data_IF_767560995216
#
_entry.id   IF_767560995216
#
_cell.length_a   1.000
_cell.length_b   1.000
_cell.length_c   1.000
_cell.angle_alpha   90.00
_cell.angle_beta   90.00
_cell.angle_gamma   90.00
#
_symmetry.space_group_name_H-M   'P 1'
#
loop_
_entity.id
_entity.type
_entity.pdbx_description
1 polymer ?
#
# COMPACT_ATOMS: atom_id res chain seq x y z
N UNK A 1 50.39 5.30 20.20
CA UNK A 1 49.76 4.64 19.00
C UNK A 1 48.67 4.69 19.04
N UNK A 2 47.78 5.15 18.49
CA UNK A 2 46.17 5.50 18.49
C UNK A 2 45.35 4.49 17.93
N UNK A 3 44.93 4.23 18.44
CA UNK A 3 43.54 3.10 17.61
C UNK A 3 42.09 4.00 18.16
N UNK A 4 41.34 4.83 17.29
CA UNK A 4 40.45 4.97 17.49
C UNK A 4 39.54 3.74 16.81
N UNK A 5 39.19 2.82 17.72
CA UNK A 5 37.76 1.91 17.21
C UNK A 5 36.21 2.66 16.90
N UNK A 6 36.14 2.99 15.21
CA UNK A 6 35.68 3.31 14.64
C UNK A 6 33.94 2.70 15.24
N UNK A 7 33.10 2.88 15.88
CA UNK A 7 31.99 2.70 15.92
C UNK A 7 30.77 2.96 14.66
N UNK A 8 30.83 1.85 14.33
CA UNK A 8 29.99 1.33 12.90
C UNK A 8 28.38 1.06 13.93
N UNK A 9 27.80 2.03 14.15
CA UNK A 9 26.14 1.70 14.38
C UNK A 9 25.58 1.19 12.90
N UNK A 10 25.50 -0.57 12.89
CA UNK A 10 24.68 -0.51 12.24
C UNK A 10 23.10 0.00 12.33
N UNK A 11 22.60 1.36 11.96
CA UNK A 11 21.22 1.41 12.16
C UNK A 11 20.20 0.47 11.43
N UNK A 12 19.82 -0.37 12.41
CA UNK A 12 18.33 -1.35 12.54
C UNK A 12 17.77 -0.10 11.99
N UNK A 13 17.18 0.08 10.34
CA UNK A 13 15.88 0.23 9.95
C UNK A 13 14.62 -0.19 10.62
N UNK A 14 14.18 0.51 11.80
CA UNK A 14 12.95 0.01 12.42
C UNK A 14 12.20 0.38 11.39
N UNK A 15 11.77 -1.09 10.48
CA UNK A 15 10.44 -0.97 9.88
C UNK A 15 9.00 -1.45 10.71
N UNK A 16 8.83 0.59 10.42
CA UNK A 16 7.64 0.60 11.49
C UNK A 16 6.28 -0.70 10.77
N UNK A 17 5.51 -0.78 11.12
CA UNK A 17 4.61 -1.95 10.45
C UNK A 17 3.97 -1.30 9.30
N UNK A 18 3.91 -1.16 8.42
CA UNK A 18 2.94 -0.19 7.27
C UNK A 18 1.83 -1.15 6.86
N UNK A 19 0.65 -0.33 7.12
CA UNK A 19 -1.10 -1.18 6.71
C UNK A 19 -0.70 -1.24 5.63
N UNK A 20 -0.85 -2.60 5.05
CA UNK A 20 -1.00 -3.12 3.64
C UNK A 20 -2.68 -3.20 3.32
N UNK A 21 -3.23 -2.51 2.81
CA UNK A 21 -4.96 -2.43 2.62
C UNK A 21 -4.34 -2.93 1.27
N UNK A 22 -6.04 -3.53 0.62
CA UNK A 22 -6.19 -4.29 -0.77
C UNK A 22 -7.62 -3.47 -1.43
N UNK A 23 -7.00 -2.38 -2.11
CA UNK A 23 -8.52 -1.80 -2.42
C UNK A 23 -9.73 -3.01 -3.27
N UNK A 24 -10.87 -2.46 -3.43
CA UNK A 24 -11.94 -2.80 -4.00
C UNK A 24 -11.26 -2.73 -5.79
N UNK A 25 -11.36 -3.77 -6.25
CA UNK A 25 -10.93 -3.61 -7.67
C UNK A 25 -12.12 -4.48 -8.70
N UNK A 26 -12.83 -3.88 -9.48
CA UNK A 26 -13.44 -4.62 -10.50
C UNK A 26 -12.52 -4.73 -11.76
N UNK A 27 -12.93 -5.85 -12.54
CA UNK A 27 -12.21 -6.05 -13.54
C UNK A 27 -13.46 -5.99 -15.20
N UNK A 28 -13.37 -5.45 -16.12
CA UNK A 28 -14.15 -5.39 -17.13
C UNK A 28 -13.00 -5.86 -18.33
N UNK A 29 -13.57 -7.04 -19.23
CA UNK A 29 -12.96 -7.39 -20.41
C UNK A 29 -13.89 -6.95 -21.99
N UNK A 30 -13.29 -6.69 -22.41
CA UNK A 30 -13.64 -6.75 -24.31
C UNK A 30 -13.09 -7.11 -24.80
N UNK A 31 -13.29 -7.44 -26.39
CA UNK A 31 -12.82 -8.16 -27.37
C UNK A 31 -10.99 -7.73 -27.89
N UNK A 32 -10.97 -6.34 -27.09
CA UNK A 32 -9.71 -5.14 -27.32
C UNK A 32 -8.78 -4.50 -26.18
N UNK A 33 -9.99 -4.71 -25.16
CA UNK A 33 -8.86 -4.40 -23.83
C UNK A 33 -9.34 -4.56 -22.35
N UNK A 34 -8.43 -4.41 -21.31
CA UNK A 34 -9.01 -4.76 -20.09
C UNK A 34 -9.54 -3.62 -19.54
N UNK A 35 -10.44 -3.40 -18.56
CA UNK A 35 -10.87 -1.96 -17.73
C UNK A 35 -10.62 -2.90 -16.68
N UNK A 36 -9.42 -1.87 -15.88
CA UNK A 36 -9.54 -1.86 -14.28
C UNK A 36 -10.24 -0.89 -13.57
N UNK A 37 -10.80 -0.66 -12.75
CA UNK A 37 -11.61 0.12 -11.56
C UNK A 37 -11.13 -0.28 -10.38
N UNK A 38 -10.56 0.62 -9.43
CA UNK A 38 -10.29 0.24 -8.10
C UNK A 38 -10.27 1.63 -7.35
N UNK A 39 -10.91 1.50 -6.04
CA UNK A 39 -11.05 2.66 -5.13
C UNK A 39 -9.85 2.44 -4.15
N UNK A 40 -9.32 3.87 -5.00
CA UNK A 40 -8.17 3.99 -4.15
C UNK A 40 -7.98 5.51 -3.26
N UNK A 41 -8.80 5.57 -2.00
CA UNK A 41 -9.36 6.44 -0.68
C UNK A 41 -7.88 6.87 -0.63
N UNK A 42 -7.55 8.76 -0.47
CA UNK A 42 -6.01 8.81 -0.07
C UNK A 42 -5.25 8.65 -1.01
N UNK A 43 -5.31 8.15 -1.96
CA UNK A 43 -3.65 8.38 -3.04
C UNK A 43 -4.06 9.26 -4.33
N UNK A 44 -2.93 9.96 -4.22
CA UNK A 44 -3.02 10.84 -5.57
C UNK A 44 -2.53 9.88 -6.49
N UNK A 45 -2.65 10.73 -7.61
CA UNK A 45 -1.81 10.19 -8.94
C UNK A 45 -0.11 10.12 -9.60
N UNK A 46 0.15 10.82 -8.49
CA UNK A 46 1.28 10.83 -8.62
C UNK A 46 2.39 9.79 -7.84
N UNK A 47 1.18 9.38 -6.55
CA UNK A 47 1.53 8.19 -5.49
C UNK A 47 1.14 6.62 -5.88
N UNK A 48 0.99 6.81 -7.42
CA UNK A 48 0.65 5.16 -8.08
C UNK A 48 1.06 4.92 -8.77
N UNK A 49 1.78 3.24 -8.86
CA UNK A 49 3.18 2.69 -9.70
C UNK A 49 2.01 1.94 -10.17
N UNK A 50 2.12 1.80 -11.16
CA UNK A 50 1.43 0.58 -12.03
C UNK A 50 2.51 -0.06 -13.31
N UNK A 51 2.60 -1.67 -12.71
CA UNK A 51 3.64 -2.31 -13.71
C UNK A 51 2.77 -3.52 -14.29
N UNK A 52 3.17 -3.24 -15.46
CA UNK A 52 3.19 -4.95 -16.65
C UNK A 52 3.89 -5.83 -16.36
N UNK A 53 3.91 -7.27 -15.79
CA UNK A 53 4.87 -8.40 -15.44
C UNK A 53 4.10 -9.22 -16.51
N UNK A 54 4.39 -9.26 -17.66
CA UNK A 54 3.60 -10.72 -18.49
C UNK A 54 1.98 -10.78 -18.18
N UNK A 55 1.58 -11.49 -18.00
CA UNK A 55 0.39 -12.11 -17.56
C UNK A 55 -0.27 -11.32 -16.21
N UNK A 56 0.57 -10.53 -15.72
CA UNK A 56 0.12 -9.83 -14.12
C UNK A 56 0.52 -8.18 -14.13
N UNK A 57 -0.65 -7.23 -13.57
CA UNK A 57 -0.91 -5.97 -13.59
C UNK A 57 -0.28 -5.85 -11.98
N UNK A 58 0.53 -5.45 -11.59
CA UNK A 58 0.50 -4.98 -10.28
C UNK A 58 -0.04 -3.37 -10.18
N UNK A 59 -0.46 -2.81 -9.10
CA UNK A 59 -0.60 -1.78 -8.93
C UNK A 59 -0.28 -1.22 -7.19
N UNK A 60 0.88 -0.83 -7.44
CA UNK A 60 1.42 -0.10 -5.55
C UNK A 60 1.15 1.76 -5.90
N UNK A 61 0.54 1.81 -4.36
CA UNK A 61 0.46 3.30 -3.88
C UNK A 61 1.42 3.18 -2.52
N UNK A 62 1.67 4.32 -2.46
CA UNK A 62 1.96 4.81 -0.93
C UNK A 62 1.48 6.08 -0.40
N UNK A 63 1.05 5.77 0.85
CA UNK A 63 0.32 7.46 1.51
C UNK A 63 1.02 7.12 2.85
N UNK A 64 0.75 8.16 3.21
CA UNK A 64 1.33 8.22 4.92
C UNK A 64 0.05 8.62 5.77
N UNK A 65 -1.08 8.63 5.58
CA UNK A 65 -1.72 8.75 5.87
C UNK A 65 -3.00 7.21 6.26
N UNK A 66 -2.71 6.59 7.00
CA UNK A 66 -3.93 5.88 7.32
C UNK A 66 -4.04 5.27 8.63
N UNK A 67 -4.97 6.54 9.03
CA UNK A 67 -5.87 6.02 10.64
C UNK A 67 -7.37 5.50 10.01
N UNK A 68 -7.55 4.22 10.05
CA UNK A 68 -9.07 3.64 9.42
C UNK A 68 -9.46 2.82 11.10
N UNK A 69 -10.26 3.91 11.54
CA UNK A 69 -10.64 3.20 12.88
C UNK A 69 -12.17 3.51 12.36
N UNK A 70 -12.67 1.75 12.24
CA UNK A 70 -14.12 1.53 12.26
C UNK A 70 -14.84 1.07 13.29
N UNK A 71 -15.61 2.29 13.96
CA UNK A 71 -16.88 1.28 15.04
C UNK A 71 -17.95 0.79 14.87
N UNK A 72 -18.34 -0.39 14.60
CA UNK A 72 -20.00 -0.60 14.25
C UNK A 72 -20.66 -0.68 15.80
N UNK A 73 -21.74 -0.10 16.21
CA UNK A 73 -22.71 -0.31 17.33
C UNK A 73 -23.49 -1.39 16.81
N UNK A 74 -23.46 -2.65 17.41
CA UNK A 74 -24.61 -3.16 17.31
C UNK A 74 -25.61 -2.61 18.51
N UNK A 75 -26.77 -2.03 17.55
CA UNK A 75 -27.87 -1.93 18.19
C UNK A 75 -28.54 -3.19 19.02
N UNK A 76 -28.93 -2.81 20.18
CA UNK A 76 -29.62 -3.95 21.62
C UNK A 76 -31.02 -4.22 21.06
N UNK A 77 -31.11 -4.70 19.46
CA UNK A 77 -32.22 -5.40 19.11
C UNK A 77 -31.70 -6.33 17.72
N UNK A 78 -31.93 -7.79 17.90
CA UNK A 78 -31.94 -8.52 16.93
C UNK A 78 -32.88 -9.92 17.42
#
# INVERSE_FOLDING_TARGET
MTTETQIHQAQETETQPKTVVYPLVDVFENDGEFLLVADLPGITKDALDITVNGDTIELKAETETLEDRRSFALGDDV
#
